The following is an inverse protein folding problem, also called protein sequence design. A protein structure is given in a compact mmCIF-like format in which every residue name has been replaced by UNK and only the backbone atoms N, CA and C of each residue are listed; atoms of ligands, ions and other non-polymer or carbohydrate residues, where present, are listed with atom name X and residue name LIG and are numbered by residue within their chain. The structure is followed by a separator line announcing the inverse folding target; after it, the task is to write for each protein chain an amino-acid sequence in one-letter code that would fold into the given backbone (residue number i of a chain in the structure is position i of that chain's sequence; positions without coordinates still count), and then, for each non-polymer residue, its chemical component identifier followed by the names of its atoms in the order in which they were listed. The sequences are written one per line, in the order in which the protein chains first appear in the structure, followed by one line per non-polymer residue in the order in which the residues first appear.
data_IF_256452818127
#
_entry.id   IF_256452818127
#
_cell.length_a   1.000
_cell.length_b   1.000
_cell.length_c   1.000
_cell.angle_alpha   90.00
_cell.angle_beta   90.00
_cell.angle_gamma   90.00
#
_symmetry.space_group_name_H-M   'P 1'
#
loop_
_entity.id
_entity.type
_entity.pdbx_description
1 polymer ?
#
# COMPACT_ATOMS: atom_id res chain seq x y z
N UNK A 1 -18.50 28.64 -16.75
CA UNK A 1 -18.44 29.04 -15.43
C UNK A 1 -18.90 27.81 -14.19
N UNK A 2 -18.28 27.01 -13.82
CA UNK A 2 -18.76 25.96 -12.54
C UNK A 2 -18.20 26.54 -11.43
N UNK A 3 -19.41 26.36 -10.27
CA UNK A 3 -19.03 26.72 -9.52
C UNK A 3 -17.84 26.05 -8.70
N UNK A 4 -16.84 27.00 -8.05
CA UNK A 4 -15.92 26.32 -7.30
C UNK A 4 -16.37 26.86 -5.96
N UNK A 5 -16.52 25.43 -5.50
CA UNK A 5 -16.66 25.62 -3.48
C UNK A 5 -15.12 25.83 -2.88
N UNK A 6 -14.66 26.80 -2.73
CA UNK A 6 -13.80 27.32 -1.72
C UNK A 6 -14.66 27.04 -0.40
N UNK A 7 -14.67 25.57 0.38
CA UNK A 7 -14.62 25.76 1.86
C UNK A 7 -13.47 26.21 2.57
N UNK A 8 -13.13 27.85 3.22
CA UNK A 8 -12.31 28.25 3.40
C UNK A 8 -12.17 27.71 5.07
N UNK A 9 -10.99 27.89 5.68
CA UNK A 9 -10.23 28.00 6.89
C UNK A 9 -11.36 28.16 7.84
N UNK A 10 -11.64 27.14 8.53
CA UNK A 10 -12.45 27.71 10.21
C UNK A 10 -13.87 27.33 9.92
N UNK A 11 -14.18 25.24 10.29
CA UNK A 11 -15.39 24.85 11.14
C UNK A 11 -14.83 23.81 11.81
N UNK A 12 -14.21 23.79 12.58
CA UNK A 12 -13.93 22.96 13.58
C UNK A 12 -15.26 21.62 13.60
N UNK A 13 -15.06 19.93 12.81
CA UNK A 13 -16.55 19.48 13.02
C UNK A 13 -16.61 19.15 14.23
N UNK A 14 -17.94 19.66 14.87
CA UNK A 14 -18.98 19.57 15.32
C UNK A 14 -18.92 18.27 16.00
N UNK A 15 -18.35 17.60 17.68
CA UNK A 15 -18.30 17.39 18.41
C UNK A 15 -19.83 16.15 18.60
N UNK A 16 -19.67 15.14 18.58
CA UNK A 16 -21.02 14.25 18.98
C UNK A 16 -20.67 13.80 20.19
N UNK A 17 -21.40 14.31 21.41
CA UNK A 17 -21.07 13.18 22.44
C UNK A 17 -22.24 12.01 22.45
N UNK A 18 -21.56 11.21 23.26
CA UNK A 18 -21.63 9.75 23.33
C UNK A 18 -22.48 9.68 24.58
N UNK A 19 -23.49 8.71 24.47
CA UNK A 19 -24.48 8.62 25.63
C UNK A 19 -23.51 8.61 27.00
N UNK A 20 -22.42 8.16 27.09
CA UNK A 20 -21.85 7.81 28.37
C UNK A 20 -21.70 9.08 28.82
N UNK A 21 -21.06 9.84 27.87
CA UNK A 21 -19.94 11.45 28.30
C UNK A 21 -18.77 11.48 28.11
N UNK A 22 -18.29 9.91 27.07
CA UNK A 22 -16.81 9.98 26.83
C UNK A 22 -16.82 10.74 26.10
N UNK A 23 -15.05 11.41 25.88
CA UNK A 23 -14.86 11.57 24.09
C UNK A 23 -14.42 10.07 23.55
N UNK A 24 -15.02 10.08 22.56
CA UNK A 24 -14.67 9.08 21.28
C UNK A 24 -14.56 9.30 20.36
N UNK A 25 -13.15 9.21 19.46
CA UNK A 25 -12.52 9.86 17.67
C UNK A 25 -13.99 9.09 17.27
N UNK A 26 -14.48 10.25 16.49
CA UNK A 26 -15.86 9.86 15.66
C UNK A 26 -15.21 8.25 14.90
N UNK A 27 -15.75 7.49 15.13
CA UNK A 27 -15.91 6.25 14.70
C UNK A 27 -16.50 6.64 13.17
N UNK A 28 -15.75 7.17 12.21
CA UNK A 28 -16.68 7.55 10.83
C UNK A 28 -16.24 5.97 10.00
N UNK A 29 -16.93 4.90 10.10
CA UNK A 29 -16.52 3.46 9.72
C UNK A 29 -17.59 3.73 8.28
N UNK A 30 -16.47 4.29 7.56
CA UNK A 30 -16.70 4.35 6.20
C UNK A 30 -15.71 3.95 5.44
N UNK A 31 -15.94 2.52 4.62
CA UNK A 31 -14.72 2.75 3.67
C UNK A 31 -15.26 2.64 2.17
N UNK A 32 -14.86 3.55 1.20
CA UNK A 32 -15.05 3.07 -0.29
C UNK A 32 -13.75 2.42 -0.83
N UNK A 33 -14.01 2.03 -2.18
CA UNK A 33 -13.59 0.95 -3.23
C UNK A 33 -12.44 1.96 -3.50
N UNK A 34 -11.64 1.70 -4.11
CA UNK A 34 -10.16 2.81 -4.52
C UNK A 34 -10.56 3.50 -6.19
N UNK A 35 -11.45 2.51 -7.35
CA UNK A 35 -11.79 2.58 -7.82
C UNK A 35 -13.43 3.87 -8.37
N UNK A 36 -13.56 4.11 -6.49
CA UNK A 36 -14.78 5.08 -6.86
C UNK A 36 -13.70 6.51 -6.15
N UNK A 37 -12.71 6.77 -5.96
CA UNK A 37 -12.27 8.11 -6.19
C UNK A 37 -12.01 8.62 -7.47
N UNK A 38 -11.50 9.45 -7.39
CA UNK A 38 -11.32 10.42 -9.16
C UNK A 38 -9.41 10.65 -8.85
N UNK A 39 -9.39 10.86 -10.59
CA UNK A 39 -8.04 11.41 -10.83
C UNK A 39 -7.60 12.88 -9.65
N UNK A 40 -6.52 12.72 -9.41
CA UNK A 40 -6.13 13.44 -8.60
C UNK A 40 -5.93 13.26 -7.00
N UNK A 41 -7.31 12.71 -6.85
CA UNK A 41 -7.08 11.88 -5.55
C UNK A 41 -6.08 11.71 -4.75
N UNK A 42 -5.30 12.02 -3.83
CA UNK A 42 -4.23 11.22 -3.08
C UNK A 42 -4.50 10.18 -2.37
N UNK A 43 -3.90 9.53 -2.03
CA UNK A 43 -3.97 8.17 -1.40
C UNK A 43 -2.01 7.66 -0.65
N UNK A 44 -2.47 7.29 0.25
CA UNK A 44 -1.10 6.85 0.96
C UNK A 44 -1.07 5.05 1.83
N UNK A 45 -0.57 4.49 1.91
CA UNK A 45 -0.19 3.37 2.68
C UNK A 45 0.27 4.06 3.77
N UNK A 46 -0.09 3.53 5.41
CA UNK A 46 0.09 4.39 6.62
C UNK A 46 1.79 3.69 6.71
N UNK A 47 1.84 2.81 6.18
CA UNK A 47 3.16 2.33 6.68
C UNK A 47 4.77 2.61 5.59
N UNK A 48 3.94 2.47 4.54
CA UNK A 48 5.30 2.92 3.29
C UNK A 48 5.44 4.47 3.28
N UNK A 49 7.30 3.94 3.50
CA UNK A 49 7.71 5.27 3.53
C UNK A 49 9.28 5.37 2.40
N UNK A 50 9.60 6.62 2.26
CA UNK A 50 10.60 7.03 0.97
C UNK A 50 11.65 7.85 1.71
N UNK A 51 13.04 7.56 2.21
CA UNK A 51 13.60 8.43 2.54
C UNK A 51 13.06 9.55 4.36
N UNK A 52 12.22 8.53 5.11
CA UNK A 52 11.69 8.13 6.42
C UNK A 52 10.56 8.90 5.93
N UNK A 53 9.89 9.80 5.36
CA UNK A 53 8.81 10.81 4.77
C UNK A 53 7.56 9.77 4.07
N UNK A 54 6.59 9.92 4.87
CA UNK A 54 4.84 8.41 4.15
C UNK A 54 5.39 9.17 1.91
N UNK A 55 5.28 7.84 1.15
CA UNK A 55 4.60 8.10 0.14
C UNK A 55 3.25 8.82 -0.58
N UNK A 56 2.98 9.62 -0.86
CA UNK A 56 2.17 10.25 -1.08
C UNK A 56 1.91 9.75 -2.95
N UNK A 57 0.60 9.20 -3.11
CA UNK A 57 0.23 8.62 -4.60
C UNK A 57 -0.91 9.42 -4.66
N UNK A 58 -1.12 9.65 -5.87
CA UNK A 58 -1.83 10.40 -6.93
C UNK A 58 -2.81 9.13 -7.66
N UNK A 59 -4.14 9.07 -7.62
CA UNK A 59 -4.78 7.99 -8.84
C UNK A 59 -4.65 9.36 -9.96
N UNK A 60 -4.31 8.22 -10.73
CA UNK A 60 -3.52 8.97 -12.41
C UNK A 60 -4.31 8.49 -12.93
N UNK A 61 -5.23 7.49 -13.34
CA UNK A 61 -6.35 6.81 -14.22
C UNK A 61 -7.14 5.49 -13.32
N UNK A 62 -8.46 5.46 -13.78
CA UNK A 62 -9.15 4.16 -13.15
C UNK A 62 -9.67 3.46 -14.75
N UNK A 63 -9.65 2.02 -14.55
CA UNK A 63 -9.55 1.25 -15.88
C UNK A 63 -9.30 1.48 -16.94
N UNK A 64 -7.40 2.36 -16.76
CA UNK A 64 -6.92 2.84 -17.85
C UNK A 64 -6.85 1.77 -18.62
N UNK A 65 -6.83 2.12 -20.35
CA UNK A 65 -5.99 1.29 -21.58
C UNK A 65 -5.33 0.77 -21.59
N UNK A 66 -4.44 -0.16 -21.27
CA UNK A 66 -3.08 -0.85 -21.59
C UNK A 66 -2.80 -1.44 -20.05
N UNK A 67 -3.26 -0.59 -18.90
CA UNK A 67 -3.18 -1.13 -17.67
C UNK A 67 -4.27 -2.34 -17.36
N UNK A 68 -4.01 -3.29 -16.02
CA UNK A 68 -4.42 -3.96 -16.07
C UNK A 68 -6.09 -4.12 -15.44
N UNK A 69 -6.67 -5.01 -15.93
CA UNK A 69 -8.27 -4.84 -16.38
C UNK A 69 -8.77 -4.26 -14.79
N UNK A 70 -10.01 -3.23 -14.26
CA UNK A 70 -10.30 -3.15 -13.17
C UNK A 70 -9.65 -2.38 -12.22
N UNK A 71 -8.06 -2.37 -12.77
CA UNK A 71 -6.83 -1.68 -11.88
C UNK A 71 -7.37 0.17 -11.48
N UNK A 72 -6.79 0.90 -10.50
CA UNK A 72 -6.51 2.02 -10.69
C UNK A 72 -5.15 2.38 -10.50
N UNK A 73 -4.54 3.21 -11.42
CA UNK A 73 -2.90 3.75 -11.80
C UNK A 73 -2.42 4.64 -10.71
N UNK A 74 -1.63 4.80 -10.19
CA UNK A 74 -1.52 5.96 -9.33
C UNK A 74 0.44 6.08 -9.62
N UNK A 75 0.45 7.29 -9.05
CA UNK A 75 1.68 7.92 -9.42
C UNK A 75 2.68 8.53 -8.01
N UNK A 76 3.75 8.49 -8.10
CA UNK A 76 4.06 9.44 -6.65
C UNK A 76 3.44 11.09 -7.00
N UNK A 77 3.04 11.26 -5.83
CA UNK A 77 2.64 12.97 -6.17
C UNK A 77 3.21 13.92 -6.27
N UNK A 78 4.76 13.60 -5.97
CA UNK A 78 5.86 14.27 -6.03
C UNK A 78 7.11 13.64 -6.66
N UNK A 79 8.20 14.54 -7.12
CA UNK A 79 9.46 13.28 -7.02
C UNK A 79 10.14 13.05 -6.10
N UNK A 80 10.79 11.54 -5.53
CA UNK A 80 10.92 11.29 -4.49
C UNK A 80 12.35 11.49 -4.19
N UNK A 81 13.09 11.23 -5.07
CA UNK A 81 14.20 11.31 -5.39
C UNK A 81 15.18 11.97 -6.62
N UNK A 82 16.41 12.33 -7.42
CA UNK A 82 16.95 12.67 -8.47
C UNK A 82 18.05 11.28 -8.21
N UNK A 83 18.27 10.83 -9.81
CA UNK A 83 18.76 9.37 -10.07
C UNK A 83 19.30 9.30 -10.90
N UNK A 84 21.01 9.04 -11.11
CA UNK A 84 20.94 8.21 -12.58
C UNK A 84 20.00 7.53 -12.90
N UNK A 85 19.66 7.74 -14.36
CA UNK A 85 19.04 6.12 -15.12
C UNK A 85 19.58 4.96 -15.25
N UNK A 86 20.85 4.91 -15.84
CA UNK A 86 21.68 3.67 -15.51
C UNK A 86 23.33 4.61 -15.04
N UNK A 87 24.30 3.53 -14.49
CA UNK A 87 25.91 3.85 -14.38
C UNK A 87 26.15 4.04 -16.05
N UNK A 88 27.37 4.45 -15.83
CA UNK A 88 28.44 4.38 -17.38
C UNK A 88 29.27 3.21 -17.05
N UNK A 89 29.14 2.72 -18.38
CA UNK A 89 29.98 1.40 -18.64
C UNK A 89 31.18 1.26 -20.05
N UNK A 90 31.55 -0.06 -19.84
CA UNK A 90 32.70 0.03 -21.01
C UNK A 90 31.70 -0.51 -22.72
N UNK A 91 31.90 0.61 -23.59
CA UNK A 91 31.14 0.66 -24.61
C UNK A 91 29.91 1.43 -24.18
N UNK A 92 29.38 1.71 -23.32
CA UNK A 92 28.23 3.05 -22.78
C UNK A 92 28.67 3.80 -21.91
N UNK A 93 29.17 4.76 -22.53
CA UNK A 93 30.03 5.75 -21.71
C UNK A 93 29.40 6.70 -20.52
N UNK A 94 28.57 6.55 -21.15
CA UNK A 94 27.02 7.33 -21.08
C UNK A 94 26.46 6.73 -19.92
N UNK A 95 26.20 5.54 -20.03
CA UNK A 95 24.82 4.28 -19.58
C UNK A 95 23.82 3.97 -20.34
N UNK A 96 23.51 2.98 -19.86
CA UNK A 96 22.28 2.54 -21.18
C UNK A 96 20.99 3.11 -20.60
N UNK A 97 20.92 3.75 -22.12
CA UNK A 97 19.51 4.06 -22.12
C UNK A 97 18.61 3.06 -22.32
N UNK A 98 18.30 1.87 -22.61
CA UNK A 98 17.59 1.07 -22.70
C UNK A 98 16.38 0.54 -21.35
N UNK A 99 15.71 0.68 -20.98
CA UNK A 99 15.03 1.12 -19.94
C UNK A 99 14.93 -0.49 -19.38
N UNK A 100 14.57 -1.38 -19.71
CA UNK A 100 15.05 -3.43 -19.48
C UNK A 100 16.36 -3.32 -19.10
N UNK A 101 17.26 -2.72 -19.37
CA UNK A 101 18.39 -2.66 -18.79
C UNK A 101 19.27 -2.09 -17.42
N UNK A 102 18.06 -1.34 -17.64
CA UNK A 102 18.76 0.04 -16.87
C UNK A 102 18.72 -0.48 -15.00
N UNK A 103 19.89 0.32 -14.33
CA UNK A 103 19.29 0.02 -13.36
C UNK A 103 18.52 0.56 -11.95
N UNK A 104 17.68 2.08 -12.46
CA UNK A 104 16.50 2.41 -12.47
C UNK A 104 15.73 1.37 -12.50
N UNK A 105 15.60 0.70 -12.87
CA UNK A 105 14.25 -0.06 -13.12
C UNK A 105 14.26 -1.40 -12.23
N UNK A 106 15.79 -2.05 -12.05
CA UNK A 106 16.17 -3.09 -11.63
C UNK A 106 15.44 -2.49 -9.49
N UNK A 107 16.20 -1.04 -9.35
CA UNK A 107 15.75 -0.38 -8.14
C UNK A 107 14.34 -0.07 -7.61
N UNK A 108 14.11 0.33 -8.53
CA UNK A 108 12.30 0.61 -8.69
C UNK A 108 11.24 -0.55 -8.39
N UNK A 109 12.07 -1.68 -9.11
CA UNK A 109 11.36 -3.11 -8.86
C UNK A 109 11.73 -3.45 -7.20
N UNK A 110 12.79 -3.41 -6.92
CA UNK A 110 13.76 -4.37 -5.82
C UNK A 110 12.79 -3.72 -4.13
N UNK A 111 12.57 -5.16 -3.54
CA UNK A 111 12.51 -5.22 -1.98
C UNK A 111 13.44 -5.58 -1.71
N UNK A 112 14.94 -6.10 -1.60
CA UNK A 112 16.39 -6.25 -1.53
C UNK A 112 16.56 -4.75 -0.62
N UNK A 113 17.18 -5.46 0.56
CA UNK A 113 17.94 -4.32 1.42
C UNK A 113 18.87 -4.03 0.74
N UNK A 114 19.73 -2.90 1.64
CA UNK A 114 20.50 -2.11 1.02
C UNK A 114 21.75 -2.49 0.27
N UNK A 115 22.45 -2.42 -0.26
CA UNK A 115 23.40 -2.69 -1.34
C UNK A 115 23.13 -4.43 -1.77
N UNK A 116 21.65 -4.59 -1.80
CA UNK A 116 20.97 -5.88 -2.45
C UNK A 116 20.67 -5.83 -3.56
N UNK A 117 20.29 -4.81 -3.90
CA UNK A 117 19.31 -5.12 -5.22
C UNK A 117 20.02 -5.53 -6.50
N UNK A 118 21.07 -4.62 -6.40
CA UNK A 118 21.49 -4.58 -8.08
C UNK A 118 22.57 -6.26 -8.65
N UNK A 119 21.92 -6.32 -10.06
CA UNK A 119 22.33 -7.89 -10.61
C UNK A 119 22.72 -7.01 -11.99
N UNK A 120 24.06 -7.67 -12.07
CA UNK A 120 24.43 -7.03 -13.81
C UNK A 120 23.65 -8.22 -14.85
N UNK A 121 22.52 -7.11 -15.72
CA UNK A 121 21.70 -7.80 -16.75
C UNK A 121 22.95 -7.62 -17.94
N UNK A 122 24.14 -7.44 -17.90
CA UNK A 122 25.09 -7.87 -19.35
C UNK A 122 26.76 -8.11 -19.06
N UNK A 123 27.33 -8.20 -19.84
CA UNK A 123 28.69 -8.19 -19.61
C UNK A 123 29.68 -7.21 -18.87
N UNK A 124 28.80 -5.99 -19.15
CA UNK A 124 29.53 -4.39 -19.46
C UNK A 124 28.98 -4.41 -18.18
N UNK A 125 27.68 -4.32 -17.44
CA UNK A 125 26.72 -3.78 -16.98
C UNK A 125 27.44 -3.54 -15.69
N UNK A 126 27.50 -1.92 -14.80
CA UNK A 126 27.94 -1.03 -14.12
C UNK A 126 26.65 -0.66 -12.95
N UNK A 127 26.90 -1.25 -11.47
CA UNK A 127 26.69 -0.64 -10.74
C UNK A 127 26.13 0.85 -10.30
N UNK A 128 25.29 1.80 -10.68
CA UNK A 128 25.22 3.42 -10.37
C UNK A 128 25.84 3.55 -9.07
N UNK A 129 27.25 3.69 -8.71
CA UNK A 129 27.79 3.83 -8.09
C UNK A 129 28.68 5.43 -8.65
N UNK A 130 29.20 6.09 -7.47
CA UNK A 130 30.04 7.54 -7.80
C UNK A 130 31.13 7.30 -8.76
N UNK A 131 31.37 6.51 -9.12
CA UNK A 131 32.62 5.97 -10.12
C UNK A 131 31.89 6.36 -11.72
N UNK A 132 30.55 5.87 -11.66
CA UNK A 132 29.71 5.02 -12.94
C UNK A 132 29.07 6.73 -12.89
N UNK A 133 28.76 7.28 -12.26
CA UNK A 133 27.50 8.44 -12.16
C UNK A 133 28.76 10.15 -12.56
N UNK A 134 27.99 10.48 -13.31
CA UNK A 134 28.58 12.00 -13.25
C UNK A 134 28.69 13.02 -12.43
N UNK A 135 29.93 13.14 -11.84
CA UNK A 135 29.86 13.78 -10.21
C UNK A 135 29.24 14.84 -10.35
N UNK A 136 29.31 16.03 -11.41
CA UNK A 136 28.37 17.42 -11.45
C UNK A 136 26.90 16.80 -10.83
N UNK A 137 26.44 15.77 -11.00
CA UNK A 137 24.78 15.99 -11.11
C UNK A 137 24.93 14.79 -10.37
N UNK A 138 25.78 13.74 -9.30
CA UNK A 138 26.13 13.31 -8.26
C UNK A 138 24.76 11.68 -8.48
N UNK A 139 24.79 11.36 -7.28
CA UNK A 139 22.74 10.49 -6.29
C UNK A 139 23.44 8.89 -7.22
N UNK A 140 24.42 8.73 -6.90
CA UNK A 140 24.91 7.18 -6.59
C UNK A 140 24.05 6.59 -5.97
N UNK A 141 23.64 5.13 -6.23
CA UNK A 141 22.57 4.48 -5.14
C UNK A 141 22.59 3.50 -5.05
N UNK A 142 23.71 2.56 -5.09
CA UNK A 142 24.30 1.08 -5.95
C UNK A 142 24.18 0.85 -3.85
N UNK A 143 25.10 1.66 -3.16
CA UNK A 143 24.25 1.34 -1.71
C UNK A 143 22.75 1.61 -1.03
N UNK A 144 22.02 1.36 -1.78
CA UNK A 144 20.87 2.10 -0.71
C UNK A 144 20.01 0.85 -0.97
N UNK A 145 19.01 0.81 -0.25
CA UNK A 145 17.75 -0.56 -0.51
C UNK A 145 16.89 0.11 -1.76
N UNK A 146 16.73 -1.48 -1.82
CA UNK A 146 15.77 -1.36 -3.29
C UNK A 146 14.57 -0.39 -3.46
N UNK A 147 13.67 0.49 -4.22
CA UNK A 147 12.18 1.44 -4.05
C UNK A 147 11.62 0.91 -3.43
N UNK A 148 11.06 -0.53 -3.52
CA UNK A 148 9.77 -1.41 -3.13
C UNK A 148 10.87 -1.97 -1.25
N UNK A 149 11.91 -1.29 -0.72
CA UNK A 149 11.90 -2.28 0.43
C UNK A 149 11.35 -1.07 1.35
N UNK A 150 11.25 0.20 0.39
CA UNK A 150 10.34 1.42 1.82
C UNK A 150 8.70 1.40 1.44
N UNK A 151 8.31 0.11 1.01
CA UNK A 151 6.83 -0.45 0.92
C UNK A 151 6.58 -1.29 2.09
N UNK A 152 5.43 -1.24 2.45
CA UNK A 152 4.88 -1.85 3.40
C UNK A 152 4.76 -3.55 2.72
N UNK A 153 4.31 -4.94 3.40
CA UNK A 153 4.19 -5.99 2.72
C UNK A 153 2.96 -5.96 1.81
N UNK A 154 1.69 -5.24 2.52
CA UNK A 154 0.61 -4.98 1.85
C UNK A 154 0.96 -4.62 0.35
N UNK A 155 1.08 -3.29 0.41
CA UNK A 155 1.25 -2.82 -0.30
C UNK A 155 2.03 -2.81 -1.79
N UNK A 156 3.29 -3.75 -1.40
CA UNK A 156 3.73 -4.30 -2.20
C UNK A 156 3.37 -5.39 -3.15
N UNK A 157 2.27 -6.57 -2.21
CA UNK A 157 1.90 -7.77 -2.57
C UNK A 157 0.61 -6.78 -3.76
N UNK A 158 -0.13 -6.11 -2.94
CA UNK A 158 -1.17 -5.67 -3.93
C UNK A 158 -0.56 -4.49 -5.35
N UNK A 159 0.56 -4.58 -6.00
CA UNK A 159 0.65 -3.58 -6.58
C UNK A 159 1.12 -4.83 -7.92
N UNK A 160 0.04 -4.58 -9.18
CA UNK A 160 -0.72 -5.19 -10.08
C UNK A 160 0.78 -5.46 -11.15
N UNK A 161 1.14 -6.43 -11.33
CA UNK A 161 2.17 -6.07 -12.53
C UNK A 161 1.78 -5.42 -14.02
N UNK A 162 2.41 -4.45 -14.56
CA UNK A 162 2.02 -3.75 -15.37
C UNK A 162 3.04 -4.33 -16.96
N UNK A 163 2.15 -4.31 -18.04
CA UNK A 163 2.59 -4.76 -19.09
C UNK A 163 3.69 -2.76 -19.41
N UNK A 164 4.61 -2.94 -19.54
CA UNK A 164 5.37 -1.79 -19.73
C UNK A 164 5.96 -1.93 -21.48
N UNK A 165 5.49 -1.51 -22.70
CA UNK A 165 6.56 -0.93 -23.77
C UNK A 165 7.41 -0.25 -23.60
N UNK A 166 8.61 -0.67 -23.81
CA UNK A 166 10.06 0.51 -23.97
C UNK A 166 10.86 0.21 -25.13
N UNK A 167 11.22 1.60 -25.52
CA UNK A 167 12.12 1.03 -27.15
C UNK A 167 13.74 0.66 -26.28
N UNK A 168 13.72 -0.15 -27.51
CA UNK A 168 15.23 -0.51 -27.19
C UNK A 168 16.53 -0.30 -27.30
N UNK A 169 16.41 1.45 -27.74
CA UNK A 169 17.99 2.29 -28.07
C UNK A 169 18.16 2.13 -29.68
N UNK A 170 18.08 1.10 -30.39
CA UNK A 170 18.97 1.02 -31.76
C UNK A 170 18.38 1.58 -32.85
N UNK A 171 17.23 2.62 -32.51
CA UNK A 171 16.48 3.38 -34.18
C UNK A 171 15.99 2.95 -34.89
N UNK A 172 15.71 1.71 -34.62
CA UNK A 172 14.66 0.93 -35.52
C UNK A 172 13.33 0.44 -34.97
N UNK A 173 13.02 1.17 -34.82
CA UNK A 173 11.13 1.24 -34.18
C UNK A 173 10.96 -0.10 -33.08
N UNK A 174 11.76 -0.73 -32.77
CA UNK A 174 11.95 -2.01 -31.70
C UNK A 174 11.83 -1.37 -30.17
N UNK A 175 10.59 -2.32 -30.24
CA UNK A 175 10.20 -2.55 -28.34
C UNK A 175 10.73 -3.63 -27.99
N UNK A 176 10.64 -3.49 -26.32
CA UNK A 176 10.26 -4.67 -25.51
C UNK A 176 9.30 -4.67 -24.92
N UNK A 177 8.70 -5.80 -24.33
CA UNK A 177 7.64 -5.44 -23.39
C UNK A 177 7.94 -6.08 -22.18
N UNK A 178 8.16 -5.34 -20.84
CA UNK A 178 8.08 -6.15 -19.76
C UNK A 178 7.64 -5.88 -19.10
N UNK A 179 7.17 -6.67 -17.47
CA UNK A 179 6.23 -6.51 -16.35
C UNK A 179 6.74 -6.31 -15.63
N UNK A 180 6.67 -5.27 -14.85
CA UNK A 180 7.46 -4.29 -13.71
C UNK A 180 6.28 -4.05 -12.98
N UNK A 181 6.33 -3.87 -11.48
CA UNK A 181 5.46 -3.80 -10.50
C UNK A 181 5.46 -2.44 -10.51
N UNK A 182 6.35 -1.77 -10.36
CA UNK A 182 6.25 -0.22 -10.46
C UNK A 182 6.88 -0.36 -12.21
N UNK A 183 6.77 1.47 -12.52
CA UNK A 183 7.55 2.04 -13.46
C UNK A 183 7.57 2.79 -13.30
N UNK A 184 8.34 3.74 -14.59
CA UNK A 184 8.74 5.45 -14.77
C UNK A 184 7.20 5.70 -15.89
N UNK A 185 6.68 6.75 -16.26
CA UNK A 185 6.10 6.79 -17.17
C UNK A 185 6.18 7.15 -18.65
N UNK A 186 5.62 6.91 -19.76
CA UNK A 186 5.69 7.10 -20.68
C UNK A 186 5.55 8.22 -21.30
N UNK A 187 6.23 8.84 -22.81
CA UNK A 187 5.40 10.27 -23.57
C UNK A 187 4.94 9.94 -23.85
N UNK A 188 3.86 8.48 -24.18
CA UNK A 188 2.78 8.26 -24.48
C UNK A 188 1.38 8.82 -23.55
N UNK A 189 1.78 7.73 -22.50
CA UNK A 189 0.91 8.17 -21.34
C UNK A 189 1.06 9.66 -20.47
N UNK A 190 2.15 10.54 -21.02
CA UNK A 190 2.09 11.93 -20.76
C UNK A 190 1.16 12.96 -21.73
N UNK A 191 0.48 12.40 -22.80
CA UNK A 191 -0.34 12.77 -24.23
C UNK A 191 0.89 14.04 -24.49
N UNK A 192 2.38 13.67 -24.34
CA UNK A 192 3.43 13.81 -25.35
C UNK A 192 3.89 13.12 -26.63
N UNK A 193 2.63 13.75 -27.79
CA UNK A 193 3.25 12.08 -28.69
C UNK A 193 4.62 12.61 -29.81
N UNK A 194 4.58 12.03 -30.76
CA UNK A 194 5.51 11.49 -31.73
C UNK A 194 6.75 11.09 -31.27
N UNK A 195 6.64 9.45 -30.50
CA UNK A 195 7.51 8.73 -30.80
C UNK A 195 7.46 7.46 -31.46
N UNK A 196 8.18 6.61 -31.80
CA UNK A 196 8.11 5.68 -32.89
C UNK A 196 7.15 4.43 -32.39
N UNK A 197 6.99 4.19 -30.65
CA UNK A 197 6.43 3.39 -30.13
C UNK A 197 5.41 3.81 -29.64
N UNK A 198 3.93 3.87 -29.67
CA UNK A 198 2.90 3.45 -28.56
C UNK A 198 2.94 3.06 -26.93
N UNK A 199 3.79 3.45 -26.19
CA UNK A 199 3.39 3.18 -24.95
C UNK A 199 2.53 3.53 -24.29
N UNK A 200 1.63 2.97 -24.47
CA UNK A 200 -0.04 3.11 -23.75
C UNK A 200 -0.73 3.93 -24.00
N UNK A 201 -1.65 4.59 -23.60
CA UNK A 201 -2.77 5.62 -23.33
C UNK A 201 -2.29 7.09 -22.96
N UNK A 202 -2.99 8.34 -23.11
CA UNK A 202 -2.66 9.21 -22.31
C UNK A 202 -3.70 9.43 -20.74
N UNK A 203 -2.68 9.52 -20.12
CA UNK A 203 -3.15 9.74 -18.24
C UNK A 203 -3.95 10.58 -18.54
N UNK A 204 -4.98 10.56 -17.12
CA UNK A 204 -6.22 11.76 -17.33
C UNK A 204 -5.25 12.94 -16.74
N UNK A 205 -4.38 12.42 -15.77
CA UNK A 205 -3.46 13.19 -14.70
C UNK A 205 -2.68 13.95 -15.81
N UNK A 206 -2.05 13.75 -17.34
CA UNK A 206 -1.08 14.49 -17.50
C UNK A 206 -2.53 15.27 -18.94
N UNK A 207 -3.57 15.85 -18.52
CA UNK A 207 -4.42 16.26 -19.40
C UNK A 207 -3.49 17.60 -20.06
N UNK A 208 -2.85 18.32 -19.07
CA UNK A 208 -2.25 19.35 -19.65
C UNK A 208 -0.79 19.83 -18.67
N UNK A 209 -0.67 21.28 -19.53
CA UNK A 209 1.20 21.31 -18.77
C UNK A 209 1.41 21.34 -17.37
N UNK A 210 0.12 22.21 -17.05
CA UNK A 210 0.11 22.63 -15.31
C UNK A 210 0.32 20.55 -14.67
N UNK A 211 -1.01 20.46 -15.07
CA UNK A 211 -0.77 18.89 -14.34
C UNK A 211 0.56 17.86 -14.41
N UNK A 212 1.21 18.43 -15.72
CA UNK A 212 2.33 17.59 -15.92
C UNK A 212 3.86 17.85 -14.84
N UNK A 213 3.30 18.90 -14.40
CA UNK A 213 4.71 19.39 -13.61
C UNK A 213 4.93 19.02 -12.25
N UNK A 214 5.95 18.43 -11.79
CA UNK A 214 6.49 17.76 -10.27
C UNK A 214 7.80 18.10 -9.92
N UNK A 215 7.06 18.70 -8.94
CA UNK A 215 8.14 19.42 -7.65
C UNK A 215 8.84 17.91 -6.62
N UNK A 216 10.17 18.10 -6.14
CA UNK A 216 10.83 17.36 -5.38
C UNK A 216 9.71 16.96 -4.33
N UNK A 217 9.75 15.73 -3.34
CA UNK A 217 9.42 16.38 -2.20
C UNK A 217 10.66 16.98 -1.19
N UNK A 218 10.61 17.70 -0.06
CA UNK A 218 11.21 18.02 0.93
C UNK A 218 12.51 17.21 1.20
N UNK A 219 12.31 15.87 1.00
CA UNK A 219 13.05 15.07 2.08
C UNK A 219 14.68 14.78 -0.15
N UNK A 220 13.23 14.80 -0.89
CA UNK A 220 13.96 13.83 -1.63
C UNK A 220 14.83 15.15 -2.53
N UNK A 221 14.84 16.33 -2.60
CA UNK A 221 15.56 17.31 -2.95
C UNK A 221 16.66 17.40 -1.81
N UNK A 222 16.33 17.71 -0.19
CA UNK A 222 17.50 16.96 0.53
C UNK A 222 18.75 16.58 0.34
N UNK A 223 18.03 15.25 -0.16
CA UNK A 223 18.83 14.41 -0.40
C UNK A 223 19.98 14.62 -1.88
N UNK A 224 19.21 15.24 -2.65
CA UNK A 224 19.85 15.86 -3.90
C UNK A 224 21.25 16.10 -4.15
N UNK A 225 22.48 15.55 -4.02
CA UNK A 225 23.75 16.22 -4.66
C UNK A 225 23.92 16.94 -6.31
N UNK A 226 23.05 16.91 -6.89
CA UNK A 226 23.31 17.86 -7.99
C UNK A 226 23.53 19.00 -7.70
N UNK A 227 24.31 19.39 -8.73
CA UNK A 227 24.78 21.16 -8.86
C UNK A 227 23.30 22.14 -9.37
N UNK A 228 22.93 21.15 -10.13
CA UNK A 228 21.78 21.47 -10.75
C UNK A 228 20.39 21.30 -10.52
N UNK A 229 20.39 21.39 -8.86
CA UNK A 229 19.10 20.55 -8.58
C UNK A 229 18.01 22.11 -8.45
N UNK A 230 16.73 21.59 -8.07
CA UNK A 230 15.67 22.98 -8.43
C UNK A 230 16.20 23.73 -6.75
N UNK A 231 15.70 25.39 -6.42
CA UNK A 231 15.85 25.99 -5.66
C UNK A 231 15.02 25.68 -4.26
N UNK A 232 14.25 25.19 -4.52
CA UNK A 232 13.41 24.76 -3.58
C UNK A 232 12.62 23.92 -3.90
N UNK A 233 11.80 23.01 -2.93
CA UNK A 233 10.58 22.16 -3.19
C UNK A 233 9.17 22.32 -3.99
N UNK A 234 9.41 23.47 -4.10
CA UNK A 234 8.05 24.36 -4.62
C UNK A 234 7.94 24.46 -6.10
N UNK A 235 9.48 24.31 -7.03
CA UNK A 235 9.69 24.26 -8.02
C UNK A 235 9.91 23.49 -8.87
N UNK A 236 8.64 23.22 -9.52
CA UNK A 236 9.08 22.17 -11.01
C UNK A 236 10.24 21.95 -11.21
N UNK A 237 10.34 20.14 -11.87
CA UNK A 237 11.45 20.07 -12.29
C UNK A 237 11.24 18.85 -13.06
N UNK A 238 12.35 18.11 -13.66
CA UNK A 238 12.42 17.31 -14.94
C UNK A 238 12.31 16.34 -14.22
N UNK A 239 11.80 14.77 -14.92
CA UNK A 239 11.44 13.70 -14.68
C UNK A 239 11.93 12.58 -15.21
N UNK A 240 12.98 11.58 -15.40
CA UNK A 240 13.16 10.48 -16.14
C UNK A 240 11.53 9.93 -16.42
N UNK A 241 11.66 9.78 -17.86
CA UNK A 241 10.67 8.41 -18.74
C UNK A 241 11.46 7.03 -19.20
N UNK A 242 10.40 6.39 -19.48
CA UNK A 242 10.51 5.08 -19.45
C UNK A 242 11.24 4.85 -21.31
N UNK A 243 11.74 5.67 -22.18
CA UNK A 243 11.66 5.91 -23.64
C UNK A 243 13.10 6.63 -23.48
N UNK A 244 13.95 5.64 -24.08
CA UNK A 244 15.12 5.90 -25.08
C UNK A 244 15.37 7.41 -26.34
N UNK A 245 15.80 8.24 -26.57
CA UNK A 245 16.14 8.66 -27.80
C UNK A 245 16.90 8.43 -28.58
N UNK A 246 18.29 7.56 -27.97
CA UNK A 246 19.34 7.31 -29.33
C UNK A 246 19.95 6.07 -27.82
N UNK A 247 21.49 5.78 -28.71
CA UNK A 247 22.08 5.10 -27.73
C UNK A 247 22.98 5.46 -26.61
N UNK A 248 22.88 6.83 -26.58
CA UNK A 248 23.47 7.72 -25.39
C UNK A 248 22.59 9.09 -24.52
N UNK A 249 21.35 8.63 -24.93
CA UNK A 249 20.24 9.55 -23.95
C UNK A 249 18.89 9.16 -23.76
N UNK A 250 18.04 9.44 -22.85
CA UNK A 250 16.84 9.19 -22.55
C UNK A 250 16.14 10.35 -22.45
N UNK A 251 15.15 10.01 -22.72
CA UNK A 251 14.00 11.15 -22.77
C UNK A 251 14.02 11.43 -21.13
N UNK A 252 13.54 13.30 -20.50
CA UNK A 252 12.70 13.54 -19.48
C UNK A 252 11.65 14.98 -19.81
N UNK A 253 11.24 14.36 -19.42
CA UNK A 253 9.60 15.59 -19.05
C UNK A 253 9.96 16.25 -18.45
N UNK A 254 8.89 17.72 -18.88
CA UNK A 254 8.85 18.81 -18.01
C UNK A 254 7.32 19.18 -18.61
N UNK A 255 6.96 20.26 -17.97
CA UNK A 255 5.11 20.64 -18.15
C UNK A 255 4.84 20.68 -19.68
N UNK A 256 5.57 20.88 -20.57
CA UNK A 256 5.11 21.15 -21.91
C UNK A 256 5.94 20.41 -23.12
N UNK A 257 7.15 19.92 -22.64
CA UNK A 257 7.96 19.11 -23.45
C UNK A 257 8.71 18.01 -23.07
N UNK A 258 9.81 17.37 -23.71
CA UNK A 258 10.54 16.20 -23.26
C UNK A 258 11.66 16.71 -23.98
N UNK A 259 12.68 17.16 -22.91
CA UNK A 259 13.89 17.20 -23.47
C UNK A 259 15.25 15.42 -23.40
N UNK A 260 16.23 15.54 -23.11
CA UNK A 260 17.41 13.94 -23.26
C UNK A 260 18.52 14.37 -23.06
N UNK A 261 18.62 13.53 -21.84
CA UNK A 261 19.61 13.04 -21.13
C UNK A 261 20.58 12.11 -21.20
N UNK A 262 22.19 12.15 -20.82
CA UNK A 262 22.64 11.05 -20.76
C UNK A 262 22.27 9.99 -19.80
N UNK A 263 22.21 8.68 -19.47
CA UNK A 263 21.40 8.18 -18.61
C UNK A 263 22.78 8.87 -16.96
N UNK A 264 23.54 8.28 -17.50
CA UNK A 264 24.37 8.78 -16.01
C UNK A 264 24.52 10.10 -15.15
N UNK A 265 23.30 10.81 -15.55
CA UNK A 265 23.56 12.11 -15.27
C UNK A 265 22.64 12.19 -13.62
N UNK A 266 22.44 12.20 -12.87
CA UNK A 266 21.54 12.21 -11.77
C UNK A 266 20.42 12.81 -11.31
N UNK A 267 20.60 13.89 -12.31
CA UNK A 267 19.77 15.35 -11.88
C UNK A 267 18.08 14.86 -12.17
N UNK A 268 17.87 14.30 -12.72
CA UNK A 268 16.30 14.06 -13.02
C UNK A 268 15.80 13.38 -11.88
N UNK A 269 14.43 13.98 -11.70
CA UNK A 269 13.59 13.28 -10.65
C UNK A 269 13.05 11.95 -11.06
N UNK A 270 12.74 10.99 -10.22
CA UNK A 270 11.86 9.56 -10.49
C UNK A 270 10.45 9.75 -9.78
N UNK A 271 9.54 9.78 -10.54
CA UNK A 271 8.23 9.34 -10.67
C UNK A 271 7.79 7.87 -10.87
N UNK A 272 8.17 7.36 -9.78
CA UNK A 272 7.31 6.05 -9.60
C UNK A 272 5.89 5.90 -9.99
N UNK A 273 5.07 4.98 -11.13
CA UNK A 273 4.09 4.40 -11.55
C UNK A 273 3.78 3.04 -10.90
N UNK A 274 2.74 2.63 -10.87
CA UNK A 274 2.08 1.29 -10.60
C UNK A 274 0.63 1.52 -11.08
N UNK A 275 0.15 -0.26 -10.68
CA UNK A 275 -1.13 -0.03 -10.60
C UNK A 275 -1.79 -1.08 -9.55
N UNK A 276 -2.86 -0.47 -9.17
CA UNK A 276 -3.49 -1.11 -7.91
C UNK A 276 -4.83 -1.63 -8.38
N UNK A 277 -5.00 -2.83 -7.26
CA UNK A 277 -6.80 -3.60 -7.38
C UNK A 277 -7.52 -2.36 -7.18
N UNK A 278 -8.85 -2.37 -8.21
CA UNK A 278 -9.34 -1.02 -7.91
C UNK A 278 -10.42 -1.41 -6.83
N UNK A 279 -10.51 -2.76 -6.00
CA UNK A 279 -11.32 -3.35 -5.37
C UNK A 279 -11.09 -3.16 -4.06
N UNK A 280 -9.60 -2.71 -3.99
CA UNK A 280 -9.01 -2.06 -2.65
C UNK A 280 -9.70 -1.35 -1.99
N UNK A 281 -9.81 -1.16 -0.48
CA UNK A 281 -10.41 -0.27 0.37
C UNK A 281 -9.44 1.08 0.48
N UNK A 282 -10.11 2.11 0.67
CA UNK A 282 -9.66 3.14 1.46
C UNK A 282 -10.37 3.93 2.30
N UNK A 283 -10.00 4.97 3.26
CA UNK A 283 -10.52 5.53 4.33
C UNK A 283 -11.84 6.58 3.20
N UNK A 284 -13.15 6.70 3.90
CA UNK A 284 -14.42 7.48 3.04
C UNK A 284 -13.57 8.93 3.32
N UNK A 285 -12.67 9.39 3.59
CA UNK A 285 -12.57 10.67 4.15
C UNK A 285 -11.06 10.82 3.91
N UNK A 286 -10.47 12.11 3.28
CA UNK A 286 -8.88 12.37 3.94
C UNK A 286 -8.87 12.88 5.13
N UNK A 287 -7.29 12.26 5.48
CA UNK A 287 -6.81 12.55 6.34
C UNK A 287 -6.56 14.48 6.31
N UNK A 288 -5.61 14.64 7.68
CA UNK A 288 -4.79 15.65 7.54
C UNK A 288 -3.89 16.27 6.85
N UNK A 289 -3.65 14.99 5.89
CA UNK A 289 -2.44 15.35 4.81
C UNK A 289 -3.27 15.68 3.61
N UNK A 290 -4.44 15.39 3.39
CA UNK A 290 -5.75 15.38 2.11
C UNK A 290 -5.43 14.08 1.50
N UNK A 291 -5.11 13.06 2.08
CA UNK A 291 -5.06 12.03 1.42
C UNK A 291 -5.65 10.44 2.45
N UNK A 292 -6.64 10.12 0.84
CA UNK A 292 -7.28 8.94 1.58
C UNK A 292 -6.32 7.88 1.73
N UNK A 293 -6.51 6.92 3.10
CA UNK A 293 -5.38 5.97 3.67
C UNK A 293 -5.83 4.62 3.00
N UNK A 294 -4.95 4.07 2.62
CA UNK A 294 -5.48 2.32 2.40
C UNK A 294 -5.66 1.63 3.18
N UNK A 295 -6.29 0.73 3.04
CA UNK A 295 -6.87 -0.15 4.40
C UNK A 295 -6.40 -1.74 3.26
N UNK A 296 -5.66 -2.57 4.21
CA UNK A 296 -4.91 -3.86 3.75
C UNK A 296 -6.00 -4.86 4.53
N UNK A 297 -6.26 -4.60 5.33
CA UNK A 297 -6.76 -5.93 6.95
C UNK A 297 -7.31 -4.78 7.57
N UNK A 298 -8.35 -4.84 7.46
CA UNK A 298 -9.23 -4.15 8.63
C UNK A 298 -9.75 -5.43 9.50
N UNK A 299 -9.36 -4.91 10.98
CA UNK A 299 -10.19 -5.97 12.18
C UNK A 299 -11.44 -6.24 11.85
N UNK A 300 -11.59 -7.22 11.81
CA UNK A 300 -12.60 -7.99 11.53
C UNK A 300 -13.90 -7.21 12.83
N UNK A 301 -15.30 -7.70 12.21
CA UNK A 301 -16.28 -6.70 13.52
C UNK A 301 -16.82 -8.30 14.98
N UNK A 302 -17.07 -7.37 15.79
CA UNK A 302 -16.97 -8.48 16.66
C UNK A 302 -17.71 -9.71 16.60
N UNK A 303 -17.31 -10.90 17.42
CA UNK A 303 -17.77 -11.77 17.38
C UNK A 303 -19.35 -12.02 18.42
N UNK A 304 -20.53 -12.58 18.09
CA UNK A 304 -21.50 -12.72 19.27
C UNK A 304 -22.09 -14.34 19.80
N UNK A 305 -21.38 -14.05 20.84
CA UNK A 305 -21.58 -15.34 22.00
C UNK A 305 -22.99 -15.83 21.56
N UNK A 306 -23.70 -17.54 21.28
CA UNK A 306 -24.71 -17.21 21.50
C UNK A 306 -25.06 -18.42 22.57
N UNK A 307 -23.84 -18.70 23.02
CA UNK A 307 -23.91 -19.91 24.66
C UNK A 307 -22.67 -19.61 25.12
N UNK A 308 -23.08 -19.59 26.67
CA UNK A 308 -23.68 -19.37 27.13
C UNK A 308 -24.36 -18.31 27.60
N UNK A 309 -25.70 -17.82 28.06
CA UNK A 309 -26.71 -16.63 28.22
C UNK A 309 -25.73 -15.70 29.26
N UNK A 310 -25.81 -14.42 29.65
CA UNK A 310 -25.44 -13.77 30.63
C UNK A 310 -26.28 -14.20 32.18
N UNK A 311 -25.26 -14.85 33.39
CA UNK A 311 -26.15 -15.35 34.51
C UNK A 311 -26.18 -16.76 34.26
N UNK A 312 -25.77 -17.47 33.44
CA UNK A 312 -26.08 -19.19 33.33
C UNK A 312 -25.02 -19.60 33.74
N UNK A 313 -25.59 -20.90 34.53
CA UNK A 313 -24.96 -21.49 35.78
C UNK A 313 -24.28 -22.58 34.69
N UNK A 314 -22.80 -23.09 34.30
CA UNK A 314 -21.89 -23.79 33.42
C UNK A 314 -21.20 -24.42 34.35
N UNK A 315 -20.76 -25.82 33.79
CA UNK A 315 -19.76 -26.86 34.35
C UNK A 315 -18.27 -26.11 34.59
N UNK A 316 -17.48 -27.17 35.47
CA UNK A 316 -15.95 -26.10 35.36
C UNK A 316 -15.69 -26.45 33.86
N UNK A 317 -16.08 -27.41 32.92
CA UNK A 317 -15.92 -27.18 31.21
C UNK A 317 -17.30 -27.12 29.99
N UNK A 318 -17.25 -26.60 29.56
CA UNK A 318 -18.46 -25.78 28.69
C UNK A 318 -17.63 -25.66 27.00
N UNK A 319 -18.74 -25.60 25.92
CA UNK A 319 -18.36 -25.05 24.74
C UNK A 319 -18.81 -23.74 24.61
N UNK A 320 -18.26 -22.69 24.27
CA UNK A 320 -18.62 -21.68 24.01
C UNK A 320 -19.00 -21.20 22.81
N UNK A 321 -20.16 -20.72 22.63
CA UNK A 321 -20.24 -21.10 21.37
C UNK A 321 -20.55 -19.91 20.69
N UNK A 322 -20.29 -19.04 19.57
CA UNK A 322 -20.30 -18.41 18.70
C UNK A 322 -20.40 -17.97 17.11
N UNK A 323 -21.14 -16.78 17.11
CA UNK A 323 -21.51 -16.61 15.56
C UNK A 323 -20.42 -15.65 15.29
N UNK A 324 -19.09 -15.63 14.34
CA UNK A 324 -18.58 -15.32 13.28
C UNK A 324 -19.38 -13.78 13.25
N UNK A 325 -18.70 -12.48 12.97
CA UNK A 325 -19.05 -11.67 11.96
C UNK A 325 -18.29 -11.30 10.96
N UNK A 326 -18.92 -10.08 10.28
CA UNK A 326 -18.18 -10.20 8.29
C UNK A 326 -16.78 -9.89 8.89
N UNK A 327 -16.01 -10.01 7.62
CA UNK A 327 -14.51 -9.34 7.96
C UNK A 327 -14.51 -8.62 6.72
N UNK A 328 -14.03 -7.11 6.74
CA UNK A 328 -14.67 -6.57 5.76
C UNK A 328 -13.97 -6.73 3.96
N UNK A 329 -12.63 -7.26 4.63
CA UNK A 329 -12.22 -7.86 3.17
C UNK A 329 -12.13 -9.31 2.64
N UNK A 330 -12.79 -9.59 3.80
CA UNK A 330 -13.07 -11.17 3.45
C UNK A 330 -12.14 -12.53 3.67
N UNK A 331 -11.17 -11.61 4.76
CA UNK A 331 -10.34 -12.89 5.38
C UNK A 331 -10.32 -13.77 6.03
N UNK A 332 -9.68 -14.77 6.45
CA UNK A 332 -9.74 -15.96 7.41
C UNK A 332 -9.55 -15.40 8.69
N UNK A 333 -10.60 -15.72 10.10
CA UNK A 333 -10.75 -15.16 11.05
C UNK A 333 -10.46 -16.16 11.80
N UNK A 334 -8.79 -16.15 12.90
CA UNK A 334 -9.04 -16.83 13.69
C UNK A 334 -9.41 -16.80 15.45
N UNK A 335 -10.00 -17.65 16.19
CA UNK A 335 -10.80 -17.00 17.21
C UNK A 335 -9.64 -17.41 18.61
N UNK A 336 -9.87 -16.92 19.83
CA UNK A 336 -9.54 -17.00 20.87
C UNK A 336 -10.58 -16.55 22.16
N UNK A 337 -10.80 -17.76 23.08
CA UNK A 337 -11.74 -17.10 23.83
C UNK A 337 -10.73 -16.80 25.30
N UNK A 338 -11.58 -16.10 25.87
CA UNK A 338 -10.89 -15.19 27.13
C UNK A 338 -11.63 -15.51 28.63
N UNK A 339 -11.49 -16.28 29.65
CA UNK A 339 -12.45 -16.30 30.52
C UNK A 339 -11.46 -16.05 32.18
N UNK A 340 -12.10 -14.87 32.61
CA UNK A 340 -11.34 -14.50 33.85
C UNK A 340 -12.54 -13.88 35.15
N UNK A 341 -11.90 -14.07 36.45
CA UNK A 341 -13.10 -13.30 37.67
C UNK A 341 -13.13 -11.79 37.23
N UNK A 342 -11.74 -11.46 36.88
CA UNK A 342 -11.96 -9.79 36.46
C UNK A 342 -12.67 -8.98 35.38
N UNK A 343 -13.63 -8.40 35.43
CA UNK A 343 -14.52 -7.87 34.30
C UNK A 343 -13.69 -7.34 33.55
N UNK A 344 -12.77 -6.70 33.63
CA UNK A 344 -11.90 -5.37 32.82
C UNK A 344 -10.80 -6.53 32.30
N UNK A 345 -10.61 -7.79 32.37
CA UNK A 345 -9.42 -8.69 31.63
C UNK A 345 -8.44 -8.05 31.60
N UNK A 346 -8.11 -7.25 32.75
CA UNK A 346 -6.91 -6.94 33.27
C UNK A 346 -6.04 -8.36 33.91
N UNK A 347 -6.50 -8.98 34.73
CA UNK A 347 -5.67 -10.14 35.57
C UNK A 347 -6.51 -11.51 35.34
N UNK A 348 -5.89 -12.40 35.87
CA UNK A 348 -6.44 -13.51 35.77
C UNK A 348 -6.67 -14.09 34.57
N UNK A 349 -6.59 -13.80 33.58
CA UNK A 349 -7.28 -14.00 31.72
C UNK A 349 -6.51 -15.49 31.72
N UNK A 350 -7.60 -16.53 31.52
CA UNK A 350 -7.50 -17.80 31.03
C UNK A 350 -7.92 -17.80 29.21
N UNK A 351 -6.86 -18.46 28.62
CA UNK A 351 -7.34 -18.12 27.10
C UNK A 351 -6.96 -19.42 26.34
N UNK A 352 -7.74 -19.89 25.45
CA UNK A 352 -8.61 -21.07 24.91
C UNK A 352 -8.73 -20.64 23.01
N UNK A 353 -7.33 -21.63 22.43
CA UNK A 353 -7.60 -21.28 21.02
C UNK A 353 -7.77 -22.50 20.24
N UNK A 354 -7.45 -23.94 21.39
CA UNK A 354 -7.62 -25.00 20.53
C UNK A 354 -8.82 -25.67 20.31
N UNK A 355 -9.32 -26.70 19.72
CA UNK A 355 -10.14 -27.83 19.92
C UNK A 355 -11.40 -26.23 19.05
N UNK A 356 -11.16 -25.50 18.08
CA UNK A 356 -12.25 -24.58 17.59
C UNK A 356 -13.35 -25.67 16.33
N UNK A 357 -14.27 -26.02 16.68
CA UNK A 357 -15.49 -26.93 15.72
C UNK A 357 -16.55 -25.99 15.06
N UNK A 358 -16.98 -26.49 13.57
CA UNK A 358 -17.98 -25.42 13.19
C UNK A 358 -18.82 -26.20 12.90
N UNK A 359 -20.17 -26.06 13.35
CA UNK A 359 -21.76 -26.59 13.20
C UNK A 359 -22.09 -26.28 11.51
N UNK A 360 -21.85 -27.98 11.08
CA UNK A 360 -22.27 -28.16 9.63
C UNK A 360 -23.83 -28.48 9.13
N UNK A 361 -24.75 -27.99 9.93
CA UNK A 361 -25.92 -28.16 10.34
C UNK A 361 -26.27 -29.71 10.83
N UNK A 362 -25.58 -31.00 10.99
CA UNK A 362 -25.84 -32.37 10.94
C UNK A 362 -24.97 -32.56 12.52
N UNK A 363 -23.74 -32.00 12.82
CA UNK A 363 -22.73 -32.12 13.32
C UNK A 363 -21.88 -31.14 13.65
N UNK A 364 -20.66 -31.12 14.79
CA UNK A 364 -19.71 -30.42 14.77
C UNK A 364 -18.46 -30.71 14.16
N UNK A 365 -17.76 -29.91 13.40
CA UNK A 365 -16.40 -30.42 12.54
C UNK A 365 -15.65 -30.23 12.91
N UNK A 366 -14.38 -30.16 13.10
CA UNK A 366 -12.99 -29.72 13.60
C UNK A 366 -12.91 -28.28 12.54
N UNK A 367 -12.65 -27.06 12.91
CA UNK A 367 -12.39 -25.81 12.11
C UNK A 367 -10.47 -25.24 12.67
N UNK A 368 -10.28 -24.52 11.60
CA UNK A 368 -8.78 -23.64 11.84
C UNK A 368 -9.09 -22.52 12.15
N UNK A 369 -9.90 -21.79 11.09
CA UNK A 369 -10.48 -20.89 10.87
C UNK A 369 -11.97 -20.19 10.31
N UNK A 370 -12.83 -19.03 10.69
CA UNK A 370 -13.34 -19.06 9.34
C UNK A 370 -13.63 -18.30 8.68
N UNK A 371 -13.95 -18.61 7.59
CA UNK A 371 -13.48 -17.92 6.23
C UNK A 371 -15.16 -16.95 5.99
N UNK A 372 -15.06 -16.10 4.69
CA UNK A 372 -16.70 -15.26 4.18
C UNK A 372 -17.54 -16.06 4.29
N UNK A 373 -17.39 -16.93 3.42
CA UNK A 373 -18.60 -18.47 3.37
C UNK A 373 -19.24 -18.60 5.14
N UNK A 374 -18.59 -18.33 5.47
CA UNK A 374 -18.85 -18.84 6.99
C UNK A 374 -19.44 -17.49 7.66
N UNK A 375 -19.88 -16.43 7.25
CA UNK A 375 -20.56 -15.63 8.04
C UNK A 375 -22.13 -15.97 8.70
N UNK A 376 -22.27 -15.96 9.77
CA UNK A 376 -23.81 -16.43 9.94
C UNK A 376 -23.25 -18.24 10.83
N UNK A 377 -22.65 -18.72 10.02
CA UNK A 377 -22.47 -20.24 10.62
C UNK A 377 -21.86 -20.21 12.29
N UNK A 378 -22.80 -21.37 12.98
CA UNK A 378 -22.12 -21.50 13.97
C UNK A 378 -20.76 -22.18 14.26
N UNK A 379 -19.92 -21.43 15.24
CA UNK A 379 -18.84 -21.89 15.92
C UNK A 379 -18.71 -21.94 17.32
N UNK A 380 -17.53 -23.28 18.14
CA UNK A 380 -17.20 -23.26 19.41
C UNK A 380 -16.14 -23.46 19.82
N UNK A 381 -15.82 -23.02 20.83
CA UNK A 381 -14.41 -23.40 21.37
C UNK A 381 -14.58 -24.65 22.76
N UNK A 382 -13.81 -25.15 23.46
CA UNK A 382 -13.71 -25.98 24.33
C UNK A 382 -13.28 -25.26 25.67
N UNK A 383 -13.62 -24.69 26.49
CA UNK A 383 -13.48 -24.48 27.52
C UNK A 383 -13.08 -25.26 28.63
N UNK A 384 -12.71 -25.19 29.68
CA UNK A 384 -11.51 -26.97 30.73
C UNK A 384 -11.19 -25.85 31.84
N UNK A 385 -10.72 -26.57 32.41
CA UNK A 385 -10.20 -26.26 33.38
C UNK A 385 -10.52 -24.81 34.72
N UNK A 386 -11.56 -24.48 34.70
CA UNK A 386 -12.40 -23.23 35.75
C UNK A 386 -12.37 -23.54 37.07
N UNK A 387 -12.15 -22.79 37.56
CA UNK A 387 -12.21 -23.22 39.15
C UNK A 387 -13.89 -23.43 39.63
N UNK A 388 -13.99 -24.03 40.45
CA UNK A 388 -15.77 -24.98 41.23
C UNK A 388 -16.10 -23.43 41.39
N UNK A 389 -17.56 -22.96 41.65
CA UNK A 389 -18.49 -21.87 42.09
C UNK A 389 -17.93 -20.86 42.14
N UNK A 390 -16.95 -19.97 40.77
CA UNK A 390 -16.66 -19.02 40.65
C UNK A 390 -17.62 -17.98 39.93
N UNK A 391 -18.03 -16.44 39.85
CA UNK A 391 -18.26 -15.97 39.45
C UNK A 391 -17.45 -15.16 38.26
N UNK A 392 -17.29 -15.95 37.03
CA UNK A 392 -16.20 -15.47 35.89
C UNK A 392 -17.18 -14.70 34.68
N UNK A 393 -16.42 -13.80 33.67
CA UNK A 393 -16.31 -13.38 32.36
C UNK A 393 -15.49 -14.03 31.13
N UNK A 394 -16.86 -14.24 30.52
CA UNK A 394 -16.39 -14.68 28.90
C UNK A 394 -16.07 -13.94 28.65
N UNK A 395 -15.49 -13.66 27.18
CA UNK A 395 -15.73 -13.09 25.72
C UNK A 395 -14.72 -13.77 24.74
N UNK A 396 -15.00 -13.87 23.67
CA UNK A 396 -14.27 -14.08 22.04
C UNK A 396 -13.91 -13.25 21.57
N UNK A 397 -12.45 -13.72 21.13
CA UNK A 397 -11.86 -12.33 19.85
C UNK A 397 -12.09 -13.36 18.72
N UNK A 398 -12.11 -12.41 17.60
CA UNK A 398 -11.74 -12.75 15.99
C UNK A 398 -10.33 -12.21 15.97
N UNK A 399 -9.36 -12.62 14.75
CA UNK A 399 -8.66 -11.99 14.55
C UNK A 399 -7.80 -12.34 13.25
N UNK A 400 -7.56 -11.30 12.07
CA UNK A 400 -7.20 -12.01 10.79
C UNK A 400 -6.24 -12.52 10.12
N UNK A 401 -5.42 -12.47 11.49
CA UNK A 401 -3.86 -13.13 11.18
C UNK A 401 -3.76 -14.08 12.85
N UNK A 402 -3.72 -15.37 12.82
CA UNK A 402 -3.57 -15.69 14.06
C UNK A 402 -2.75 -14.57 14.84
N UNK A 403 -2.79 -15.05 16.09
CA UNK A 403 -2.18 -14.13 17.35
C UNK A 403 -2.41 -12.64 17.05
N UNK A 404 -2.64 -11.76 15.91
CA UNK A 404 -2.28 -10.25 15.98
C UNK A 404 -3.43 -9.80 17.21
N UNK A 405 -2.47 -8.57 17.26
CA UNK A 405 -3.08 -7.46 18.41
C UNK A 405 -3.96 -6.76 17.96
N UNK A 406 -4.64 -6.77 16.52
CA UNK A 406 -5.72 -5.88 16.67
C UNK A 406 -6.96 -6.77 16.71
N UNK A 407 -7.32 -7.25 17.84
CA UNK A 407 -8.53 -8.35 17.70
C UNK A 407 -9.93 -7.64 17.95
N UNK A 408 -11.03 -8.66 17.42
CA UNK A 408 -12.36 -8.07 17.33
C UNK A 408 -13.00 -8.27 18.55
N UNK A 409 -13.11 -8.37 19.94
CA UNK A 409 -14.11 -8.82 21.20
C UNK A 409 -15.53 -8.44 20.78
N UNK A 410 -15.94 -9.66 21.07
CA UNK A 410 -17.70 -9.71 21.53
C UNK A 410 -17.81 -8.96 22.84
N UNK A 411 -19.06 -9.25 22.81
CA UNK A 411 -19.51 -9.13 24.44
C UNK A 411 -19.11 -9.58 25.47
N UNK A 412 -19.20 -9.28 26.82
CA UNK A 412 -19.04 -9.76 27.77
C UNK A 412 -20.06 -10.40 28.32
N UNK A 413 -19.50 -11.73 28.48
CA UNK A 413 -20.83 -12.67 29.45
C UNK A 413 -20.48 -13.33 30.50
N UNK A 414 -21.10 -12.45 31.47
CA UNK A 414 -21.25 -13.10 33.12
C UNK A 414 -21.46 -14.87 33.12
N UNK A 415 -20.73 -15.88 34.06
CA UNK A 415 -21.15 -16.64 34.14
C UNK A 415 -20.72 -17.27 35.92
N UNK A 416 -21.62 -18.63 35.83
CA UNK A 416 -21.04 -18.86 37.32
C UNK A 416 -21.15 -20.33 37.00
N UNK A 417 -19.49 -20.95 37.87
CA UNK A 417 -19.25 -22.06 37.55
C UNK A 417 -19.76 -23.04 38.83
N UNK A 418 -20.09 -23.97 38.39
CA UNK A 418 -20.81 -25.11 39.59
C UNK A 418 -21.84 -26.52 38.91
N UNK A 419 -21.89 -27.34 39.83
CA UNK A 419 -22.23 -28.77 39.83
C UNK A 419 -24.07 -29.05 39.62
N UNK A 420 -24.36 -27.97 39.91
CA UNK A 420 -26.34 -27.83 39.67
C UNK A 420 -26.49 -26.79 39.08
N UNK A 421 -27.30 -26.88 38.13
CA UNK A 421 -28.22 -25.86 37.58
C UNK A 421 -29.10 -25.43 38.47
#
# INVERSE_FOLDING_TARGET
VRPCFILGPETPLREGRGEDGSWRPAAQRGTVSLKELSVFDKIKDPDSRYLGSPIIWQVAGINHEGHPAGSVTILSQRLLCAKPFDGAESGLPNGNPRYGYSNIRQWLCSAAGPGQWYMPQHVSDNPPAGANAYAPYGNAYDGEAGFMHGLSPSFRSALLPVAVTADLGTGANQTELLRDRLCLPSPTELGLGNLPAEEGAPLAIFQNAWNRERCFTPEGLAANASSSKPADSETPWRFWLRASVNTAAVYQASSNTYTSEPPYYGQAGVLPMGCLPGELTVSNMQDKDGCFVLVFNQRPDAPRISSPQAGQRVKTGFYLEFLPAADAEGDMQFFQAEVTPDPSFSSGVSRFTEGLEKWDGTGWQPAQAAGEDDAGALFRLPIAGLPLNADLYARVSATDQAGSSYAAYSGIVPLRTGDIL
#
